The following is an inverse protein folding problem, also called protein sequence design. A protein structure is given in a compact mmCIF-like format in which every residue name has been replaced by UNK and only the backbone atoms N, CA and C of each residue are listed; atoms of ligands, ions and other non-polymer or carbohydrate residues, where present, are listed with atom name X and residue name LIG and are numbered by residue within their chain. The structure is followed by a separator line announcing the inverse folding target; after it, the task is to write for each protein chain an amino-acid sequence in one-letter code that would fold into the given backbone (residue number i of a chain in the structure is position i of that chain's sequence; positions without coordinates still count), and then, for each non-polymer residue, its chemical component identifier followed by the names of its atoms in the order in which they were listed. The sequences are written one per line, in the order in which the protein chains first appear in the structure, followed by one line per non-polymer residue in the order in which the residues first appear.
data_IF_338506443126
#
_entry.id   IF_338506443126
#
_cell.length_a   1.000
_cell.length_b   1.000
_cell.length_c   1.000
_cell.angle_alpha   90.00
_cell.angle_beta   90.00
_cell.angle_gamma   90.00
#
_symmetry.space_group_name_H-M   'P 1'
#
loop_
_entity.id
_entity.type
_entity.pdbx_description
1 polymer ?
#
# COMPACT_ATOMS: atom_id res chain seq x y z
N UNK A 1 9.22 -19.85 8.48
CA UNK A 1 9.75 -18.35 8.99
C UNK A 1 9.59 -17.91 7.47
N UNK A 2 9.34 -16.42 7.97
CA UNK A 2 8.83 -15.18 7.22
C UNK A 2 9.91 -14.60 7.00
N UNK A 3 10.61 -14.44 6.00
CA UNK A 3 11.47 -12.92 5.83
C UNK A 3 11.05 -12.29 5.45
N UNK A 4 10.67 -11.00 6.02
CA UNK A 4 10.42 -9.77 5.53
C UNK A 4 11.70 -8.94 4.45
N UNK A 5 11.22 -9.20 3.02
CA UNK A 5 12.66 -8.70 2.48
C UNK A 5 12.41 -6.68 2.46
N UNK A 6 13.36 -6.44 1.75
CA UNK A 6 13.79 -4.59 1.84
C UNK A 6 12.10 -3.99 1.46
N UNK A 7 11.54 -4.81 0.16
CA UNK A 7 10.67 -4.86 -1.09
C UNK A 7 9.36 -4.63 -0.29
N UNK A 8 9.00 -6.17 0.50
CA UNK A 8 7.76 -5.80 1.51
C UNK A 8 7.83 -5.48 2.56
N UNK A 9 8.43 -4.89 3.09
CA UNK A 9 8.58 -4.14 4.17
C UNK A 9 8.73 -2.55 3.67
N UNK A 10 8.77 -2.25 2.62
CA UNK A 10 8.43 -0.91 1.80
C UNK A 10 6.98 -0.84 1.13
N UNK A 11 6.51 -2.23 1.03
CA UNK A 11 4.93 -2.03 0.48
C UNK A 11 4.29 -1.94 1.48
N UNK A 12 4.22 -2.71 2.25
CA UNK A 12 3.91 -2.46 3.82
C UNK A 12 4.01 -1.33 4.54
N UNK A 13 4.85 -0.42 4.28
CA UNK A 13 5.00 0.66 4.91
C UNK A 13 4.10 1.97 3.83
N UNK A 14 4.08 1.96 2.81
CA UNK A 14 3.23 2.52 1.89
C UNK A 14 1.70 2.39 2.40
N UNK A 15 1.43 1.11 2.45
CA UNK A 15 0.04 0.38 2.93
C UNK A 15 -0.44 1.40 4.05
N UNK A 16 0.09 1.23 5.10
CA UNK A 16 0.32 1.58 5.94
C UNK A 16 0.04 3.53 6.37
N UNK A 17 1.01 3.76 5.65
CA UNK A 17 0.40 5.39 5.56
C UNK A 17 -0.70 5.85 4.67
N UNK A 18 -1.19 5.35 3.43
CA UNK A 18 -2.53 5.29 2.91
C UNK A 18 -3.49 5.47 3.43
N UNK A 19 -3.69 4.20 4.44
CA UNK A 19 -4.22 4.32 5.64
C UNK A 19 -4.54 5.45 6.27
N UNK A 20 -3.60 5.29 6.78
CA UNK A 20 -3.28 6.27 8.07
C UNK A 20 -3.83 7.81 7.46
N UNK A 21 -3.05 8.29 6.31
CA UNK A 21 -3.97 9.60 5.72
C UNK A 21 -5.63 9.39 5.23
N UNK A 22 -5.92 8.32 5.01
CA UNK A 22 -7.48 8.45 4.43
C UNK A 22 -8.71 8.23 5.33
N UNK A 23 -7.72 8.44 6.70
CA UNK A 23 -8.86 9.01 8.10
C UNK A 23 -8.99 10.26 7.89
N UNK A 24 -7.92 11.38 7.26
CA UNK A 24 -8.14 12.44 7.69
C UNK A 24 -8.50 13.00 6.03
N UNK A 25 -8.05 12.71 5.18
CA UNK A 25 -8.17 13.20 3.42
C UNK A 25 -9.23 11.64 2.73
N UNK A 26 -9.71 12.26 1.81
CA UNK A 26 -9.70 11.45 0.72
C UNK A 26 -9.18 11.00 -0.01
N UNK A 27 -9.09 9.91 -1.15
CA UNK A 27 -8.07 9.50 -1.43
C UNK A 27 -7.59 10.79 -2.94
N UNK A 28 -8.49 11.24 -3.50
CA UNK A 28 -8.02 12.37 -4.30
C UNK A 28 -7.14 13.72 -3.44
N UNK A 29 -7.20 13.86 -2.17
CA UNK A 29 -6.49 14.70 -1.92
C UNK A 29 -5.30 14.11 -1.52
N UNK A 30 -5.05 12.78 -1.36
CA UNK A 30 -3.64 12.26 -0.99
C UNK A 30 -2.74 12.47 -2.59
N UNK A 31 -1.48 13.08 -2.49
CA UNK A 31 -0.92 12.92 -3.38
C UNK A 31 1.06 11.96 -2.79
N UNK A 32 1.22 11.81 -4.01
CA UNK A 32 2.43 11.11 -3.60
C UNK A 32 3.59 11.40 -2.93
N UNK A 33 3.86 12.31 -2.82
CA UNK A 33 4.68 13.24 -2.26
C UNK A 33 4.35 13.01 -0.70
N UNK A 34 2.37 13.70 -0.40
CA UNK A 34 2.12 13.26 1.05
C UNK A 34 2.65 11.42 1.71
N UNK A 35 2.34 10.38 0.61
CA UNK A 35 2.04 9.58 0.38
C UNK A 35 3.91 8.82 1.47
N UNK A 36 4.49 9.27 0.53
CA UNK A 36 5.83 8.83 0.62
C UNK A 36 6.91 9.62 1.92
N UNK A 37 5.94 11.15 2.30
CA UNK A 37 6.25 11.26 3.27
C UNK A 37 6.23 10.67 4.73
N UNK A 38 5.10 10.33 4.67
CA UNK A 38 4.02 9.99 5.48
C UNK A 38 4.80 8.42 5.82
N UNK A 39 5.07 7.27 5.03
CA UNK A 39 5.37 6.36 4.71
C UNK A 39 7.36 6.42 5.33
N UNK A 40 7.68 7.38 5.26
CA UNK A 40 8.84 7.41 5.54
C UNK A 40 9.93 6.66 4.26
N UNK A 41 9.68 6.79 2.71
CA UNK A 41 10.42 6.28 1.88
C UNK A 41 10.96 7.22 0.91
N UNK A 42 11.59 7.22 0.16
CA UNK A 42 11.79 8.33 -0.73
C UNK A 42 10.68 7.85 -1.95
N UNK A 43 10.54 8.87 -3.15
CA UNK A 43 9.46 8.97 -3.86
C UNK A 43 10.11 7.89 -5.07
N UNK A 44 11.67 7.80 -5.28
CA UNK A 44 12.37 6.75 -6.29
C UNK A 44 11.68 5.10 -5.92
N UNK A 45 11.74 4.96 -3.96
CA UNK A 45 11.42 4.01 -3.99
C UNK A 45 9.79 3.33 -4.36
N UNK A 46 8.95 4.45 -3.95
CA UNK A 46 7.50 4.81 -4.37
C UNK A 46 7.58 3.49 -5.56
N UNK A 47 8.28 4.61 -6.89
CA UNK A 47 7.80 4.47 -8.01
C UNK A 47 8.14 3.13 -8.62
N UNK A 48 9.82 2.66 -7.60
CA UNK A 48 10.27 0.76 -8.17
C UNK A 48 8.73 -0.10 -7.79
N UNK A 49 7.98 0.31 -7.02
CA UNK A 49 7.18 -1.25 -6.98
C UNK A 49 5.26 -0.67 -7.32
N UNK A 50 5.42 0.58 -7.64
CA UNK A 50 3.93 1.22 -8.21
C UNK A 50 4.19 2.40 -9.32
N UNK A 51 3.17 2.46 -10.59
CA UNK A 51 3.29 3.22 -11.34
C UNK A 51 2.57 5.00 -10.48
N UNK A 52 1.22 4.77 -9.75
CA UNK A 52 0.79 5.88 -9.05
C UNK A 52 -0.06 5.63 -8.15
N UNK A 53 -0.45 6.18 -7.40
CA UNK A 53 -1.14 6.00 -6.32
C UNK A 53 -2.51 4.77 -6.73
N UNK A 54 -2.96 5.37 -8.42
CA UNK A 54 -3.88 4.33 -8.21
C UNK A 54 -3.48 2.68 -8.57
N UNK A 55 -2.77 2.59 -8.79
CA UNK A 55 -1.95 1.39 -9.46
C UNK A 55 -1.98 0.73 -7.53
N UNK A 56 -1.21 1.49 -6.62
CA UNK A 56 -0.93 1.16 -5.24
C UNK A 56 -2.31 0.80 -4.61
N UNK A 57 -3.33 1.45 -4.89
CA UNK A 57 -4.65 1.07 -4.06
C UNK A 57 -5.36 -0.13 -4.65
N UNK A 58 -5.18 -0.10 -5.98
CA UNK A 58 -5.51 -1.59 -6.48
C UNK A 58 -4.79 -2.71 -6.24
N UNK A 59 -3.69 -2.77 -6.12
CA UNK A 59 -2.58 -3.69 -5.74
C UNK A 59 -3.55 -4.22 -4.12
N UNK A 60 -3.30 -3.30 -3.50
CA UNK A 60 -4.28 -3.38 -2.22
C UNK A 60 -5.35 -4.09 -2.09
N UNK A 61 -6.25 -3.25 -2.74
CA UNK A 61 -7.68 -3.97 -2.68
C UNK A 61 -7.59 -5.39 -3.00
N UNK A 62 -6.87 -5.92 -4.23
CA UNK A 62 -6.76 -6.91 -4.90
C UNK A 62 -6.17 -8.05 -3.72
N UNK A 63 -5.28 -7.75 -3.13
CA UNK A 63 -4.69 -8.15 -2.13
C UNK A 63 -5.56 -8.96 -1.03
N UNK A 64 -6.59 -7.33 -0.43
CA UNK A 64 -7.16 -7.79 0.35
C UNK A 64 -8.48 -9.00 -0.13
N UNK A 65 -9.12 -8.96 -0.93
CA UNK A 65 -10.12 -9.30 -1.58
C UNK A 65 -9.56 -10.91 -2.09
N UNK A 66 -8.70 -11.22 -1.83
CA UNK A 66 -7.81 -12.84 -2.73
C UNK A 66 -7.49 -13.46 -1.07
N UNK A 67 -7.65 -12.43 0.34
CA UNK A 67 -7.34 -13.08 1.53
C UNK A 67 -8.94 -13.77 1.97
N UNK A 68 -10.05 -12.61 1.66
CA UNK A 68 -11.02 -12.81 1.81
C UNK A 68 -12.09 -13.92 1.27
N UNK A 69 -11.29 -14.04 0.05
CA UNK A 69 -11.69 -15.65 -0.93
C UNK A 69 -11.18 -16.39 -0.59
N UNK A 70 -10.02 -16.42 0.04
CA UNK A 70 -8.99 -17.72 0.24
C UNK A 70 -9.47 -18.14 1.84
N UNK A 71 -10.17 -17.57 2.90
CA UNK A 71 -10.90 -17.63 3.86
C UNK A 71 -12.33 -18.41 3.54
N UNK A 72 -13.39 -17.76 2.59
CA UNK A 72 -14.41 -18.81 2.64
C UNK A 72 -14.38 -19.84 1.46
N UNK A 73 -13.18 -19.77 0.75
CA UNK A 73 -13.37 -21.06 0.00
C UNK A 73 -12.74 -22.20 1.26
N UNK A 74 -11.71 -22.20 2.30
CA UNK A 74 -11.84 -23.10 3.19
C UNK A 74 -13.20 -23.23 3.78
N UNK A 75 -14.14 -22.93 4.05
CA UNK A 75 -15.05 -22.87 4.87
C UNK A 75 -16.24 -24.21 3.82
#
# INVERSE_FOLDING_TARGET
MVNDTRREKTKRAIEAAMITLLKDQSFDEISTINLTKTAGISRSSFYTHYKDKYEMIDQYQQSLFNKVEYIFDRN
#
